data_IF_188228816025
#
_entry.id   IF_188228816025
#
_cell.length_a   1.000
_cell.length_b   1.000
_cell.length_c   1.000
_cell.angle_alpha   90.00
_cell.angle_beta   90.00
_cell.angle_gamma   90.00
#
_symmetry.space_group_name_H-M   'P 1'
#
loop_
_entity.id
_entity.type
_entity.pdbx_description
1 polymer ?
#
# COMPACT_ATOMS: atom_id res chain seq x y z
N UNK A 1 -7.94 -53.52 37.28
CA UNK A 1 -7.59 -52.24 37.51
C UNK A 1 -6.13 -51.56 36.86
N UNK A 2 -5.29 -52.24 36.96
CA UNK A 2 -3.96 -51.67 36.51
C UNK A 2 -3.50 -51.77 34.56
N UNK A 3 -4.50 -52.87 34.17
CA UNK A 3 -4.32 -52.52 32.44
C UNK A 3 -5.19 -51.03 31.98
N UNK A 4 -6.26 -50.86 32.47
CA UNK A 4 -7.47 -49.57 32.25
C UNK A 4 -6.40 -48.05 32.14
N UNK A 5 -5.79 -48.12 33.37
CA UNK A 5 -4.96 -47.10 33.54
C UNK A 5 -3.90 -46.60 32.90
N UNK A 6 -2.84 -48.19 31.94
CA UNK A 6 -1.79 -47.71 31.18
C UNK A 6 -2.74 -47.24 29.65
N UNK A 7 -4.03 -47.80 29.39
CA UNK A 7 -4.39 -47.14 28.32
C UNK A 7 -5.02 -45.90 28.04
N UNK A 8 -5.30 -45.46 29.80
CA UNK A 8 -5.95 -43.96 29.64
C UNK A 8 -4.38 -43.47 29.65
N UNK A 9 -3.18 -43.43 30.49
CA UNK A 9 -2.08 -42.51 30.08
C UNK A 9 -1.88 -42.56 29.22
N UNK A 10 -1.59 -43.77 27.85
CA UNK A 10 -1.13 -43.46 26.47
C UNK A 10 -2.10 -42.93 25.61
N UNK A 11 -3.57 -42.84 25.38
CA UNK A 11 -4.16 -42.00 25.13
C UNK A 11 -4.28 -40.44 25.41
N UNK A 12 -3.73 -40.37 26.64
CA UNK A 12 -3.48 -38.80 27.16
C UNK A 12 -2.10 -38.54 26.68
N UNK A 13 -1.36 -39.31 26.81
CA UNK A 13 0.03 -38.81 25.66
C UNK A 13 -0.37 -38.83 24.51
N UNK A 14 -0.75 -38.92 24.09
CA UNK A 14 -1.06 -39.35 21.76
C UNK A 14 -1.83 -37.96 21.57
N UNK A 15 -2.91 -37.67 22.89
CA UNK A 15 -3.60 -36.37 22.70
C UNK A 15 -2.96 -35.32 22.80
N UNK A 16 -1.55 -35.62 23.25
CA UNK A 16 -0.79 -34.29 23.94
C UNK A 16 0.44 -34.06 22.53
N UNK A 17 0.52 -35.23 22.17
CA UNK A 17 1.77 -34.99 20.50
C UNK A 17 0.75 -35.59 19.43
N UNK A 18 -0.46 -34.67 19.93
CA UNK A 18 -0.65 -34.36 18.41
C UNK A 18 -0.76 -32.58 18.21
N UNK A 19 -0.20 -32.34 16.60
CA UNK A 19 -0.07 -31.21 16.47
C UNK A 19 -0.88 -30.34 16.49
N UNK A 20 -0.93 -29.50 17.63
CA UNK A 20 -1.93 -28.40 17.40
C UNK A 20 -1.32 -27.28 16.53
N UNK A 21 -2.06 -27.42 15.40
CA UNK A 21 -1.79 -25.86 14.47
C UNK A 21 -2.19 -25.11 15.29
N UNK A 22 -1.06 -24.73 16.12
CA UNK A 22 -1.20 -23.21 16.85
C UNK A 22 -0.88 -22.58 15.43
N UNK A 23 -2.38 -22.15 14.84
CA UNK A 23 -2.23 -21.20 13.85
C UNK A 23 -1.92 -19.78 14.61
N UNK A 24 -1.03 -19.37 15.00
CA UNK A 24 -0.23 -18.24 15.44
C UNK A 24 -1.03 -17.29 14.33
N UNK A 25 -2.14 -16.36 14.82
CA UNK A 25 -2.63 -15.43 14.19
C UNK A 25 -1.63 -14.41 14.19
N UNK A 26 -0.89 -14.75 12.96
CA UNK A 26 -0.37 -14.13 12.36
C UNK A 26 -1.31 -12.81 11.70
N UNK A 27 -2.02 -11.94 12.27
CA UNK A 27 -2.68 -10.57 11.84
C UNK A 27 -1.75 -10.01 10.93
N UNK A 28 -1.98 -10.34 9.26
CA UNK A 28 -1.53 -9.46 8.31
C UNK A 28 -1.10 -8.16 8.83
N UNK A 29 0.43 -7.72 8.32
CA UNK A 29 0.14 -6.34 9.35
C UNK A 29 -0.97 -5.88 8.31
N UNK A 30 -1.35 -4.78 9.39
CA UNK A 30 -2.62 -3.56 9.20
C UNK A 30 -1.80 -2.70 8.28
N UNK A 31 -2.51 -2.54 7.13
CA UNK A 31 -2.24 -1.68 6.01
C UNK A 31 -3.26 -0.57 5.68
N UNK A 32 -3.27 0.41 4.83
CA UNK A 32 -3.93 2.01 5.35
C UNK A 32 -4.43 1.62 3.91
N UNK A 33 -5.42 2.84 3.70
CA UNK A 33 -6.01 2.46 2.32
C UNK A 33 -5.45 3.24 1.52
N UNK A 34 -4.83 2.53 0.22
CA UNK A 34 -4.54 3.20 -1.02
C UNK A 34 -4.46 1.60 -2.21
N UNK A 35 -5.48 1.39 -2.85
CA UNK A 35 -5.59 0.12 -3.71
C UNK A 35 -5.60 0.09 -5.39
N UNK A 36 -5.12 -0.76 -6.13
CA UNK A 36 -5.74 -0.81 -7.08
C UNK A 36 -7.29 -0.45 -7.16
N UNK A 37 -7.80 -0.48 -8.51
CA UNK A 37 -9.70 -0.65 -8.86
C UNK A 37 -9.63 -1.76 -9.04
N UNK A 38 -11.17 -2.39 -8.24
CA UNK A 38 -11.22 -4.02 -8.72
C UNK A 38 -12.78 -3.88 -9.74
N UNK A 39 -12.64 -4.83 -10.99
CA UNK A 39 -13.90 -4.69 -11.50
C UNK A 39 -15.23 -5.23 -10.44
N UNK A 40 -16.37 -4.55 -11.27
CA UNK A 40 -17.70 -5.26 -10.35
C UNK A 40 -18.40 -6.59 -11.27
N UNK A 41 -17.73 -6.72 -11.61
CA UNK A 41 -17.80 -8.35 -11.35
C UNK A 41 -16.91 -9.69 -11.82
N UNK A 42 -17.41 -10.57 -11.85
CA UNK A 42 -16.42 -11.67 -11.57
C UNK A 42 -15.72 -12.29 -12.52
N UNK A 43 -16.10 -11.89 -14.12
CA UNK A 43 -15.09 -12.25 -15.08
C UNK A 43 -15.71 -11.13 -16.14
N UNK A 44 -14.07 -10.98 -16.17
CA UNK A 44 -13.57 -9.56 -17.45
C UNK A 44 -13.17 -9.70 -18.10
N UNK A 45 -12.83 -9.12 -19.53
CA UNK A 45 -11.81 -9.48 -20.52
C UNK A 45 -10.91 -8.42 -20.63
N UNK A 46 -11.29 -7.31 -19.67
CA UNK A 46 -10.26 -6.00 -19.22
C UNK A 46 -9.18 -6.94 -18.55
N UNK A 47 -7.97 -6.00 -19.37
CA UNK A 47 -6.81 -6.69 -18.64
C UNK A 47 -6.26 -4.95 -18.05
N UNK A 48 -5.82 -4.88 -17.01
CA UNK A 48 -4.30 -3.84 -16.78
C UNK A 48 -3.23 -3.97 -17.41
N UNK A 49 -3.65 -3.10 -18.33
CA UNK A 49 -2.01 -3.22 -19.69
C UNK A 49 -0.92 -2.38 -18.79
N UNK A 50 -1.18 -1.29 -17.62
CA UNK A 50 -0.03 -0.34 -17.40
C UNK A 50 -0.90 -0.10 -16.42
N UNK A 51 0.42 0.48 -14.59
CA UNK A 51 -0.05 0.82 -13.91
C UNK A 51 1.32 1.71 -13.59
N UNK A 52 0.93 3.00 -13.25
CA UNK A 52 2.13 4.20 -12.72
C UNK A 52 1.64 4.75 -11.45
N UNK A 53 2.28 4.40 -10.16
CA UNK A 53 1.60 5.20 -8.90
C UNK A 53 2.65 6.13 -8.55
N UNK A 54 2.43 7.27 -7.99
CA UNK A 54 3.21 8.01 -7.73
C UNK A 54 2.42 8.25 -5.96
N UNK A 55 3.26 8.31 -4.98
CA UNK A 55 3.30 8.63 -3.54
C UNK A 55 4.43 9.67 -3.06
N UNK A 56 3.82 10.57 -3.27
CA UNK A 56 4.07 12.21 -2.87
C UNK A 56 4.41 12.28 -1.17
N UNK A 57 5.22 12.06 -0.66
CA UNK A 57 4.89 12.17 1.37
C UNK A 57 5.01 13.66 0.84
N UNK A 58 4.51 13.77 1.36
CA UNK A 58 4.71 15.26 2.23
C UNK A 58 6.09 15.50 3.16
N UNK A 59 5.86 17.04 3.36
CA UNK A 59 6.38 17.58 4.45
C UNK A 59 6.11 17.69 6.04
N UNK A 60 6.55 17.24 7.15
CA UNK A 60 5.85 16.82 8.09
C UNK A 60 5.35 18.46 8.91
N UNK A 61 4.43 18.90 9.63
CA UNK A 61 3.72 20.11 9.84
C UNK A 61 3.73 20.57 11.57
N UNK A 62 3.84 18.79 12.24
CA UNK A 62 4.22 18.52 13.44
C UNK A 62 4.91 17.35 13.96
N UNK A 63 5.77 17.66 14.86
CA UNK A 63 6.76 16.31 15.63
C UNK A 63 6.05 15.34 15.46
N UNK A 64 4.82 15.37 16.27
CA UNK A 64 3.69 14.72 16.62
C UNK A 64 3.02 13.50 15.26
N UNK A 65 2.85 14.11 14.38
CA UNK A 65 2.68 14.05 12.70
C UNK A 65 3.09 12.70 12.03
N UNK A 66 2.79 11.57 12.17
CA UNK A 66 3.41 10.74 11.05
C UNK A 66 3.17 10.90 9.77
N UNK A 67 2.66 12.44 9.52
CA UNK A 67 2.55 12.48 8.03
C UNK A 67 1.59 12.46 7.23
N UNK A 68 1.55 12.76 6.15
CA UNK A 68 0.79 12.41 4.92
C UNK A 68 1.63 12.08 3.83
N UNK A 69 0.66 11.30 2.65
CA UNK A 69 1.07 11.30 1.13
C UNK A 69 0.13 12.12 0.54
N UNK A 70 0.39 12.71 -0.48
CA UNK A 70 -0.70 12.68 -2.09
C UNK A 70 -0.43 11.42 -2.95
N UNK A 71 -1.39 10.21 -3.34
CA UNK A 71 -1.34 9.48 -4.09
C UNK A 71 -1.46 9.72 -5.21
N UNK A 72 -0.91 9.31 -6.58
CA UNK A 72 -1.71 9.36 -7.94
C UNK A 72 -1.68 8.37 -8.15
N UNK A 73 -2.35 6.80 -9.23
CA UNK A 73 -2.60 5.93 -9.84
C UNK A 73 -2.62 6.25 -10.67
N UNK A 74 -2.31 6.12 -12.16
CA UNK A 74 -2.75 5.74 -13.22
C UNK A 74 -2.68 4.52 -13.85
N UNK A 75 -3.57 3.80 -14.33
CA UNK A 75 -3.95 2.99 -14.83
C UNK A 75 -4.25 2.93 -16.19
N UNK A 76 -3.75 1.79 -17.27
CA UNK A 76 -3.80 1.95 -18.59
C UNK A 76 -4.68 0.60 -18.32
N UNK A 77 -6.30 0.55 -18.91
CA UNK A 77 -6.77 -0.83 -18.65
C UNK A 77 -7.40 -0.89 -20.57
N UNK A 78 -7.70 -2.32 -20.97
CA UNK A 78 -7.53 -2.67 -22.13
C UNK A 78 -8.84 -3.94 -22.06
N UNK A 79 -9.64 -3.25 -22.81
CA UNK A 79 -10.81 -4.68 -23.22
C UNK A 79 -9.76 -5.94 -24.29
N UNK A 80 -9.35 -6.81 -24.12
CA UNK A 80 -9.34 -8.01 -25.20
C UNK A 80 -10.56 -8.77 -25.43
N UNK A 81 -11.56 -8.37 -25.62
CA UNK A 81 -12.44 -8.75 -25.96
C UNK A 81 -12.47 -8.46 -27.19
N UNK A 82 -14.18 -8.98 -27.95
CA UNK A 82 -14.64 -8.56 -29.19
C UNK A 82 -15.80 -7.78 -28.94
N UNK A 83 -16.20 -7.63 -27.69
CA UNK A 83 -17.62 -6.70 -27.47
C UNK A 83 -17.22 -5.76 -26.20
N UNK A 84 -17.77 -4.60 -26.57
CA UNK A 84 -17.91 -3.37 -25.08
C UNK A 84 -18.08 -4.15 -24.53
N UNK A 85 -17.57 -4.09 -22.91
CA UNK A 85 -17.95 -3.96 -21.56
C UNK A 85 -17.92 -2.83 -20.77
N UNK A 86 -19.46 -2.62 -20.30
CA UNK A 86 -19.72 -1.47 -19.12
C UNK A 86 -19.84 -2.14 -17.74
N UNK A 87 -19.34 -1.61 -16.65
CA UNK A 87 -19.07 -2.60 -15.42
C UNK A 87 -18.89 -0.98 -14.27
N UNK A 88 -19.48 -1.44 -13.32
CA UNK A 88 -19.19 -0.69 -12.10
C UNK A 88 -17.48 -1.05 -11.94
N UNK A 89 -16.80 -0.15 -11.53
CA UNK A 89 -15.34 -0.48 -11.24
C UNK A 89 -15.19 0.60 -9.51
N UNK A 90 -14.41 -0.28 -8.62
CA UNK A 90 -14.57 0.18 -7.29
C UNK A 90 -13.16 0.45 -6.83
N UNK A 91 -13.32 1.55 -6.11
CA UNK A 91 -11.99 1.42 -5.37
C UNK A 91 -11.61 2.12 -4.04
N UNK A 92 -11.83 0.75 -3.23
CA UNK A 92 -11.60 1.31 -1.58
C UNK A 92 -11.11 2.48 -1.25
N UNK A 93 -12.15 3.06 0.11
CA UNK A 93 -12.04 4.34 0.48
C UNK A 93 -11.42 4.29 2.51
N UNK A 94 -11.41 2.87 2.83
CA UNK A 94 -10.94 2.94 4.33
C UNK A 94 -10.70 1.05 3.77
N UNK A 95 -9.42 0.19 4.91
CA UNK A 95 -9.53 -0.74 5.17
C UNK A 95 -10.15 -1.24 6.56
N UNK A 96 -9.90 -2.51 6.86
CA UNK A 96 -10.13 -3.08 8.29
C UNK A 96 -8.76 -2.97 9.01
N UNK A 97 -8.28 -3.32 9.70
CA UNK A 97 -6.83 -3.51 10.53
C UNK A 97 -7.25 -4.86 11.67
N UNK A 98 -8.93 -5.34 11.32
CA UNK A 98 -8.87 -6.96 12.40
C UNK A 98 -9.39 -5.91 13.57
N UNK A 99 -8.68 -4.90 14.34
CA UNK A 99 -9.55 -4.31 15.48
C UNK A 99 -10.43 -2.91 15.16
N UNK A 100 -10.61 -2.71 13.60
CA UNK A 100 -11.16 -1.12 13.22
C UNK A 100 -10.60 -0.61 12.20
N UNK A 101 -11.33 0.30 11.62
CA UNK A 101 -10.97 0.29 10.25
C UNK A 101 -9.95 1.46 10.58
N UNK A 102 -9.00 1.72 9.40
CA UNK A 102 -8.03 2.60 9.36
C UNK A 102 -8.54 3.70 8.47
N UNK A 103 -8.43 4.85 8.70
CA UNK A 103 -8.69 6.45 8.81
C UNK A 103 -8.90 6.69 7.18
N UNK A 104 -10.26 6.59 6.97
CA UNK A 104 -10.86 7.29 5.34
C UNK A 104 -9.62 7.78 4.47
N UNK A 105 -9.30 7.39 3.44
CA UNK A 105 -8.30 8.42 2.13
C UNK A 105 -9.50 9.69 1.92
N UNK A 106 -8.67 10.92 2.09
CA UNK A 106 -8.93 12.22 1.40
C UNK A 106 -9.08 12.62 0.15
N UNK A 107 -9.82 13.35 -0.51
CA UNK A 107 -9.47 14.47 -1.46
C UNK A 107 -9.79 13.44 -2.63
N UNK A 108 -10.38 12.36 -2.52
CA UNK A 108 -10.53 11.24 -3.55
C UNK A 108 -11.20 11.94 -5.17
N UNK A 109 -10.34 11.89 -5.78
CA UNK A 109 -10.66 12.30 -7.27
C UNK A 109 -10.49 11.25 -8.30
N UNK A 110 -11.06 10.97 -9.24
CA UNK A 110 -10.82 9.99 -10.27
C UNK A 110 -11.82 10.08 -11.34
N UNK A 111 -10.93 10.12 -12.56
CA UNK A 111 -10.97 10.49 -13.44
C UNK A 111 -10.54 9.40 -14.83
N UNK A 112 -11.70 9.22 -15.45
CA UNK A 112 -11.94 8.58 -16.84
C UNK A 112 -11.72 8.99 -17.77
N UNK A 113 -10.30 8.66 -18.90
CA UNK A 113 -10.29 9.49 -20.38
C UNK A 113 -10.26 10.58 -19.51
N UNK A 114 -9.65 11.44 -18.97
CA UNK A 114 -9.47 12.97 -18.32
C UNK A 114 -10.71 13.48 -18.17
N UNK A 115 -11.69 12.55 -17.79
CA UNK A 115 -13.22 13.49 -17.18
C UNK A 115 -13.10 12.69 -16.16
N UNK A 116 -13.76 14.03 -15.23
CA UNK A 116 -13.92 13.58 -13.80
C UNK A 116 -15.16 12.47 -13.68
N UNK A 117 -15.19 11.92 -13.37
CA UNK A 117 -16.74 10.76 -12.73
C UNK A 117 -17.22 10.92 -11.32
N UNK A 118 -18.19 10.54 -11.74
CA UNK A 118 -19.39 10.49 -10.16
C UNK A 118 -18.88 9.71 -9.71
N UNK A 119 -18.78 9.52 -8.23
CA UNK A 119 -18.28 8.00 -7.59
C UNK A 119 -19.83 7.92 -6.62
N UNK A 120 -19.84 6.43 -6.49
CA UNK A 120 -21.07 6.48 -5.17
C UNK A 120 -20.48 5.75 -3.94
N UNK A 121 -20.43 5.84 -2.24
CA UNK A 121 -20.08 5.47 -1.55
C UNK A 121 -20.66 4.13 -1.27
N UNK A 122 -20.54 3.30 -1.43
CA UNK A 122 -21.25 1.59 -1.31
C UNK A 122 -20.02 1.11 -0.22
N UNK A 123 -20.52 0.20 0.34
CA UNK A 123 -19.96 -0.97 1.80
C UNK A 123 -19.89 -1.90 0.71
N UNK A 124 -18.54 -2.67 0.79
CA UNK A 124 -18.39 -4.04 0.69
C UNK A 124 -17.52 -4.68 1.52
N UNK A 125 -17.10 -5.89 1.50
CA UNK A 125 -16.04 -6.95 2.13
C UNK A 125 -14.96 -6.18 2.09
N UNK A 126 -14.07 -6.11 2.76
CA UNK A 126 -13.05 -5.67 3.63
C UNK A 126 -11.83 -7.00 2.28
N UNK A 127 -11.30 -5.96 1.53
CA UNK A 127 -9.98 -6.56 0.64
C UNK A 127 -9.20 -8.02 1.81
N UNK A 128 -8.43 -7.43 2.95
CA UNK A 128 -8.09 -8.07 3.77
C UNK A 128 -8.23 -8.55 4.93
N UNK A 129 -9.83 -8.51 5.38
CA UNK A 129 -10.54 -9.05 6.36
C UNK A 129 -12.28 -9.51 5.90
N UNK A 130 -12.18 -10.52 5.31
CA UNK A 130 -13.42 -11.02 4.27
C UNK A 130 -14.21 -11.18 5.49
N UNK A 131 -14.72 -10.90 6.61
CA UNK A 131 -15.74 -10.77 7.45
C UNK A 131 -16.51 -9.11 7.73
N UNK A 132 -15.29 -8.21 7.29
CA UNK A 132 -15.20 -6.46 7.54
C UNK A 132 -15.97 -6.04 6.46
N UNK A 133 -16.62 -4.93 6.76
CA UNK A 133 -17.30 -4.21 5.44
C UNK A 133 -16.94 -3.15 5.85
N UNK A 134 -16.61 -2.33 4.85
CA UNK A 134 -15.68 -1.39 4.61
C UNK A 134 -16.31 -0.22 3.35
N UNK A 135 -15.98 1.02 3.63
CA UNK A 135 -16.35 1.82 2.66
C UNK A 135 -15.65 1.95 0.72
N UNK A 136 -16.13 1.90 0.14
CA UNK A 136 -15.72 1.76 -1.10
C UNK A 136 -16.20 3.20 -1.76
N UNK A 137 -15.63 3.63 -3.32
CA UNK A 137 -15.80 4.60 -4.50
C UNK A 137 -16.65 3.54 -5.38
N UNK A 138 -17.81 3.48 -5.56
CA UNK A 138 -18.09 3.03 -7.19
C UNK A 138 -18.49 3.48 -8.24
N UNK A 139 -17.69 3.58 -9.35
CA UNK A 139 -18.30 4.36 -10.74
C UNK A 139 -18.06 3.34 -11.96
N UNK A 140 -18.87 3.98 -12.80
CA UNK A 140 -19.29 3.28 -14.18
C UNK A 140 -17.88 3.67 -14.93
N UNK A 141 -17.75 2.80 -15.65
CA UNK A 141 -16.78 2.87 -17.22
C UNK A 141 -17.17 1.82 -18.00
N UNK A 142 -16.90 2.58 -19.38
CA UNK A 142 -17.06 1.37 -20.70
C UNK A 142 -15.60 1.33 -21.29
N UNK A 143 -15.56 0.03 -21.65
CA UNK A 143 -14.11 -0.52 -21.97
C UNK A 143 -14.59 -0.96 -23.37
N UNK A 144 -14.50 0.08 -24.96
CA UNK A 144 -14.44 -0.57 -25.80
C UNK A 144 -13.56 -1.72 -26.07
N UNK A 145 -13.86 -2.36 -27.54
CA UNK A 145 -12.81 -3.39 -27.96
C UNK A 145 -11.30 -3.26 -28.34
N UNK A 146 -10.75 -3.50 -28.22
CA UNK A 146 -9.43 -3.12 -28.02
C UNK A 146 -8.92 -2.02 -28.41
N UNK A 147 -9.47 -0.90 -27.02
CA UNK A 147 -9.20 0.24 -26.61
C UNK A 147 -8.40 0.40 -25.84
N UNK A 148 -7.43 1.63 -25.75
CA UNK A 148 -6.97 1.83 -24.05
C UNK A 148 -7.88 2.81 -23.54
N UNK A 149 -8.49 2.45 -22.34
CA UNK A 149 -8.90 3.30 -21.34
C UNK A 149 -8.14 4.03 -20.00
N UNK A 150 -7.89 5.20 -20.02
CA UNK A 150 -6.85 5.56 -19.04
C UNK A 150 -8.03 5.72 -17.36
N UNK A 151 -7.38 5.36 -16.50
CA UNK A 151 -7.57 5.63 -15.27
C UNK A 151 -7.35 6.65 -14.37
N UNK A 152 -7.70 7.28 -13.84
CA UNK A 152 -6.71 8.83 -12.75
C UNK A 152 -7.42 8.25 -11.46
N UNK A 153 -6.77 7.83 -10.45
CA UNK A 153 -7.00 7.85 -8.93
C UNK A 153 -6.48 8.97 -8.54
N UNK A 154 -6.67 9.74 -7.99
CA UNK A 154 -5.81 10.65 -6.67
C UNK A 154 -6.07 10.89 -5.65
N UNK A 155 -5.48 10.71 -4.01
CA UNK A 155 -6.41 10.82 -2.97
C UNK A 155 -5.08 11.45 -2.02
N UNK A 156 -5.62 11.79 -0.84
CA UNK A 156 -4.35 11.95 0.32
C UNK A 156 -4.82 10.86 1.44
N UNK A 157 -3.49 10.27 1.74
CA UNK A 157 -3.45 9.18 3.08
C UNK A 157 -2.10 9.70 4.02
N UNK A 158 -2.84 8.87 5.48
CA UNK A 158 -2.20 9.16 6.17
C UNK A 158 -0.58 8.47 6.27
N UNK A 159 -0.13 8.70 6.82
CA UNK A 159 1.22 8.09 7.55
C UNK A 159 0.38 7.03 8.92
N UNK A 160 1.36 5.77 8.65
CA UNK A 160 0.86 4.85 9.77
C UNK A 160 2.55 4.95 10.87
N UNK A 161 2.63 4.11 11.85
CA UNK A 161 3.38 4.09 12.30
C UNK A 161 3.75 4.33 13.99
N UNK A 162 5.04 4.37 14.32
CA UNK A 162 5.28 5.00 15.33
C UNK A 162 6.69 5.82 15.33
N UNK A 163 6.70 6.72 16.10
CA UNK A 163 7.61 7.58 16.57
C UNK A 163 9.04 7.20 16.63
N UNK A 164 9.83 6.80 16.35
CA UNK A 164 10.44 8.39 14.74
C UNK A 164 10.07 7.71 13.30
N UNK A 165 9.17 6.70 13.35
CA UNK A 165 8.94 6.20 12.49
C UNK A 165 7.59 6.13 11.57
N UNK A 166 7.37 6.37 9.98
CA UNK A 166 6.36 6.28 9.70
C UNK A 166 6.36 5.36 8.53
N UNK A 167 5.09 4.79 8.02
CA UNK A 167 5.15 3.94 6.77
C UNK A 167 3.82 4.12 5.97
N UNK A 168 4.28 4.06 4.59
CA UNK A 168 2.87 4.52 3.73
C UNK A 168 2.84 3.05 2.80
N UNK A 169 1.78 2.48 2.29
CA UNK A 169 1.52 1.39 1.40
C UNK A 169 0.81 1.74 0.39
N UNK A 170 0.54 0.97 -0.54
CA UNK A 170 0.13 0.87 -1.79
C UNK A 170 -0.38 -0.95 -1.65
N UNK A 171 -1.49 -1.46 -2.35
CA UNK A 171 -2.21 -2.48 -2.39
C UNK A 171 -2.27 -3.08 -3.42
N UNK A 172 -1.24 -4.05 -3.86
CA UNK A 172 -1.66 -4.79 -5.61
C UNK A 172 -2.70 -5.81 -6.01
N UNK A 173 -2.91 -6.66 -4.45
CA UNK A 173 -3.76 -7.66 -4.88
C UNK A 173 -5.71 -7.11 -4.99
N UNK A 174 -5.77 -6.42 -5.02
CA UNK A 174 -6.81 -6.10 -5.31
C UNK A 174 -7.02 -6.01 -6.99
N UNK A 175 -6.31 -5.63 -7.63
CA UNK A 175 -5.74 -5.69 -8.90
C UNK A 175 -5.94 -7.31 -9.67
N UNK A 176 -6.18 -8.23 -8.66
CA UNK A 176 -6.10 -9.82 -9.22
C UNK A 176 -7.41 -10.27 -10.32
N UNK A 177 -8.74 -8.86 -9.68
CA UNK A 177 -9.86 -9.18 -10.59
C UNK A 177 -9.88 -9.34 -11.80
N UNK A 178 -8.89 -8.10 -12.75
CA UNK A 178 -8.48 -7.78 -13.67
C UNK A 178 -8.40 -9.28 -14.32
N UNK A 179 -8.78 -9.75 -16.53
CA UNK A 179 -8.22 -10.27 -16.99
C UNK A 179 -6.66 -10.44 -17.16
N UNK A 180 -6.09 -12.09 -16.88
CA UNK A 180 -4.65 -12.17 -17.28
C UNK A 180 -3.80 -11.23 -16.02
N UNK A 181 -2.42 -11.11 -15.76
CA UNK A 181 -1.71 -10.49 -15.68
C UNK A 181 -1.65 -8.64 -15.46
N UNK A 182 -1.09 -8.15 -14.62
CA UNK A 182 -0.53 -6.87 -14.55
C UNK A 182 0.43 -7.08 -15.61
N UNK A 183 0.47 -6.11 -16.96
CA UNK A 183 1.16 -6.03 -17.64
C UNK A 183 2.72 -5.22 -17.76
N UNK A 184 2.59 -4.39 -16.72
CA UNK A 184 3.60 -3.74 -15.67
C UNK A 184 3.02 -2.39 -14.97
N UNK A 185 4.04 -2.47 -14.10
CA UNK A 185 3.59 -1.35 -12.47
C UNK A 185 4.89 -0.39 -12.57
N UNK A 186 4.79 1.00 -12.31
CA UNK A 186 5.98 1.75 -11.95
C UNK A 186 5.42 2.15 -11.05
N UNK A 187 6.01 1.68 -9.08
CA UNK A 187 5.80 2.44 -8.26
C UNK A 187 6.81 3.93 -7.81
N UNK A 188 6.32 4.79 -7.77
CA UNK A 188 7.57 6.29 -7.63
C UNK A 188 7.37 6.51 -6.29
N UNK A 189 7.78 6.49 -4.82
CA UNK A 189 7.67 7.44 -3.80
C UNK A 189 8.79 8.60 -3.39
N UNK A 190 8.30 9.73 -3.84
CA UNK A 190 8.81 11.16 -3.67
C UNK A 190 8.80 12.04 -2.57
N UNK A 191 9.80 11.97 -1.82
CA UNK A 191 10.28 12.50 -0.26
C UNK A 191 10.50 13.61 -0.48
N UNK A 192 10.33 14.68 0.65
CA UNK A 192 10.13 16.14 0.80
C UNK A 192 11.92 15.89 0.35
N UNK A 193 13.28 15.25 0.38
CA UNK A 193 14.47 15.91 0.68
C UNK A 193 15.13 14.20 0.24
N UNK A 194 16.15 13.88 -0.11
CA UNK A 194 17.24 13.11 -0.77
C UNK A 194 16.80 12.08 0.12
N UNK A 195 16.85 10.85 -0.63
CA UNK A 195 16.38 9.77 -0.08
C UNK A 195 18.10 8.76 0.53
N UNK A 196 17.91 8.70 1.08
CA UNK A 196 19.33 7.63 1.17
C UNK A 196 19.14 6.49 3.06
N UNK A 197 19.90 5.31 3.58
CA UNK A 197 19.70 4.69 4.67
C UNK A 197 19.39 5.19 5.73
N UNK A 198 19.62 6.37 5.74
CA UNK A 198 19.00 6.97 6.98
C UNK A 198 17.70 7.25 7.44
N UNK A 199 17.31 7.67 6.02
CA UNK A 199 15.70 8.05 6.41
C UNK A 199 14.98 7.03 5.68
N UNK A 200 15.06 6.26 5.11
CA UNK A 200 14.29 5.41 4.59
C UNK A 200 15.26 3.54 5.38
N UNK A 201 14.48 3.09 5.78
CA UNK A 201 14.29 1.90 6.48
C UNK A 201 14.22 0.12 5.25
N UNK A 202 15.73 -0.08 4.86
CA UNK A 202 16.19 -1.20 4.24
C UNK A 202 16.38 -2.47 4.91
N UNK A 203 16.94 -2.39 6.18
CA UNK A 203 17.27 -3.30 6.98
C UNK A 203 16.51 -3.25 8.41
N UNK A 204 16.92 -4.17 8.87
CA UNK A 204 16.06 -5.05 10.80
C UNK A 204 16.75 -3.86 11.66
N UNK A 205 17.75 -3.31 11.30
CA UNK A 205 18.61 -2.57 12.80
C UNK A 205 17.95 -2.08 13.52
N UNK A 206 16.87 -1.25 12.79
CA UNK A 206 15.74 -0.79 13.19
C UNK A 206 14.23 -0.99 14.26
N UNK A 207 14.61 -2.57 14.11
CA UNK A 207 13.63 -3.14 15.11
C UNK A 207 11.73 -2.94 14.00
N UNK A 208 12.22 -1.88 13.02
CA UNK A 208 11.03 -1.62 12.39
C UNK A 208 10.32 -2.14 10.87
N UNK A 209 8.73 -2.18 10.53
CA UNK A 209 8.83 -3.26 9.24
C UNK A 209 9.66 -2.06 8.23
N UNK A 210 10.14 -2.98 7.25
CA UNK A 210 10.86 -3.08 6.24
C UNK A 210 10.49 -2.51 4.97
N UNK A 211 11.08 -1.27 4.42
CA UNK A 211 10.71 -0.76 2.51
C UNK A 211 10.75 -2.22 1.80
N UNK A 212 9.76 -2.06 0.79
CA UNK A 212 9.72 -3.73 -0.22
C UNK A 212 11.00 -3.54 -0.55
N UNK A 213 12.28 -4.37 -0.95
CA UNK A 213 13.14 -4.89 -1.65
C UNK A 213 12.97 -4.44 -3.15
N UNK A 214 14.07 -4.12 -3.36
CA UNK A 214 14.15 -3.92 -5.21
C UNK A 214 14.22 -1.98 -5.35
N UNK A 215 13.68 -1.08 -4.63
CA UNK A 215 13.89 0.14 -4.77
C UNK A 215 14.88 0.86 -5.43
N UNK A 216 15.01 1.56 -6.34
CA UNK A 216 16.16 1.95 -7.15
C UNK A 216 15.98 3.94 -6.50
N UNK A 217 17.45 4.01 -5.72
CA UNK A 217 17.17 5.17 -5.18
C UNK A 217 17.94 6.47 -6.10
N UNK A 218 17.32 7.32 -6.69
CA UNK A 218 17.50 8.72 -7.16
C UNK A 218 17.23 10.07 -6.67
N UNK A 219 18.34 10.70 -6.37
CA UNK A 219 18.02 11.77 -6.18
C UNK A 219 16.44 11.94 -4.49
N UNK A 220 15.37 12.68 -4.92
CA UNK A 220 14.37 12.26 -3.82
C UNK A 220 13.01 11.31 -4.28
N UNK A 221 13.89 10.70 -4.96
CA UNK A 221 13.01 9.77 -5.68
C UNK A 221 13.44 8.09 -5.11
N UNK A 222 12.32 7.07 -5.08
CA UNK A 222 12.76 5.67 -5.40
C UNK A 222 11.93 4.90 -5.83
N UNK A 223 12.42 4.31 -7.36
CA UNK A 223 11.52 3.73 -8.13
C UNK A 223 11.14 2.32 -7.99
N UNK A 224 10.46 1.41 -8.17
CA UNK A 224 10.43 -0.26 -8.56
C UNK A 224 9.86 -0.30 -9.76
N UNK A 225 10.13 -1.08 -9.75
CA UNK A 225 9.10 -1.65 -11.73
C UNK A 225 8.99 -3.49 -11.41
N UNK A 226 7.80 -3.49 -11.84
CA UNK A 226 7.34 -5.12 -12.31
C UNK A 226 6.34 -4.99 -13.53
N UNK A 227 7.07 -6.54 -13.92
CA UNK A 227 6.07 -6.47 -15.20
C UNK A 227 5.71 -7.81 -15.28
N UNK A 228 4.64 -8.04 -16.05
CA UNK A 228 4.05 -9.51 -16.41
C UNK A 228 3.57 -10.15 -15.33
N UNK A 229 3.17 -9.53 -14.05
CA UNK A 229 2.74 -10.14 -12.84
C UNK A 229 1.38 -10.19 -12.11
N UNK A 230 1.25 -11.45 -11.77
CA UNK A 230 -0.25 -11.07 -10.96
C UNK A 230 -0.55 -10.94 -9.24
N UNK A 231 -1.14 -10.01 -9.29
CA UNK A 231 -0.70 -9.31 -7.77
C UNK A 231 -1.62 -10.54 -6.80
N UNK A 232 -0.74 -10.76 -6.18
CA UNK A 232 -0.82 -11.39 -4.53
C UNK A 232 -0.43 -10.97 -3.33
N UNK A 233 -1.18 -11.04 -2.26
CA UNK A 233 -0.38 -10.42 -1.11
C UNK A 233 0.70 -10.37 -0.69
N UNK A 234 1.73 -10.90 -1.15
CA UNK A 234 3.43 -10.69 -0.80
C UNK A 234 3.42 -9.41 -2.20
N UNK A 235 2.95 -9.27 -3.22
CA UNK A 235 3.26 -7.76 -3.89
C UNK A 235 3.07 -7.01 -3.35
N UNK A 236 2.16 -6.64 -2.11
CA UNK A 236 1.97 -5.65 -1.62
C UNK A 236 2.83 -4.33 -0.79
N UNK A 237 2.74 -3.03 -1.46
CA UNK A 237 3.92 -2.59 -1.28
C UNK A 237 4.30 -1.82 -0.06
N UNK A 238 5.08 -2.02 0.82
CA UNK A 238 5.13 -0.66 1.87
C UNK A 238 6.65 -0.02 1.48
N UNK A 239 6.85 1.23 1.93
CA UNK A 239 7.44 1.85 2.22
C UNK A 239 7.79 2.61 3.65
N UNK A 240 8.91 2.21 4.40
CA UNK A 240 9.39 2.19 5.64
C UNK A 240 10.20 4.07 5.64
N UNK A 241 9.81 4.78 6.61
CA UNK A 241 11.13 5.78 6.82
C UNK A 241 11.17 6.22 7.99
N UNK A 242 11.80 7.24 8.05
CA UNK A 242 11.72 8.05 9.51
C UNK A 242 10.89 9.28 9.21
N UNK A 243 10.00 9.75 10.07
CA UNK A 243 9.20 10.60 9.72
C UNK A 243 9.61 11.62 8.77
N UNK A 244 8.62 12.37 7.97
CA UNK A 244 9.43 13.32 7.78
C UNK A 244 9.74 15.14 8.52
N UNK A 245 8.82 15.08 9.25
CA UNK A 245 8.59 15.66 10.51
C UNK A 245 10.35 16.08 10.96
N UNK A 246 10.73 14.48 11.65
CA UNK A 246 11.70 14.32 12.54
C UNK A 246 13.42 14.60 11.72
N UNK A 247 12.92 13.62 10.16
CA UNK A 247 13.93 14.25 9.27
C UNK A 247 14.44 15.63 9.08
N UNK A 248 13.72 16.46 9.12
CA UNK A 248 13.49 17.55 8.49
C UNK A 248 14.65 18.65 9.62
N UNK A 249 14.42 18.32 10.97
CA UNK A 249 15.19 18.93 11.78
C UNK A 249 16.52 18.13 11.94
N UNK A 250 16.93 16.66 11.80
CA UNK A 250 18.34 16.48 11.19
C UNK A 250 19.03 17.49 10.47
N UNK A 251 18.13 17.38 9.29
CA UNK A 251 18.66 18.28 8.21
C UNK A 251 18.51 20.14 8.48
N UNK A 252 17.99 20.71 9.32
CA UNK A 252 17.97 21.68 9.81
C UNK A 252 19.01 22.12 11.07
N UNK A 253 19.56 20.88 12.07
CA UNK A 253 20.64 20.78 12.76
C UNK A 253 21.96 20.88 11.98
N UNK A 254 21.96 19.67 11.06
CA UNK A 254 23.35 19.86 10.30
C UNK A 254 23.54 21.01 9.49
N UNK A 255 22.31 21.46 8.76
CA UNK A 255 22.60 23.02 8.19
C UNK A 255 23.13 24.44 9.08
N UNK A 256 22.78 23.99 10.25
CA UNK A 256 23.24 25.21 11.49
C UNK A 256 24.61 24.99 11.74
N UNK A 257 25.27 23.87 12.33
CA UNK A 257 26.42 23.17 12.42
C UNK A 257 27.49 23.70 11.55
N UNK A 258 27.27 23.59 10.11
CA UNK A 258 28.02 23.51 8.72
C UNK A 258 27.74 25.23 8.66
N UNK A 259 27.18 25.92 9.35
CA UNK A 259 26.79 27.59 8.80
C UNK A 259 27.68 28.16 10.07
N UNK A 260 27.88 27.50 11.19
CA UNK A 260 28.59 28.11 12.34
C UNK A 260 30.17 27.59 12.17
N UNK A 261 30.46 26.54 11.23
CA UNK A 261 31.77 25.83 11.34
C UNK A 261 32.66 27.39 10.52
N UNK A 262 31.79 27.54 9.08
CA UNK A 262 32.13 28.26 8.35
C UNK A 262 31.97 29.90 8.38
N UNK A 263 31.44 30.15 9.68
CA UNK A 263 31.89 31.77 10.68
C UNK A 263 33.09 31.39 11.33
N UNK A 264 32.97 30.41 11.65
CA UNK A 264 34.27 29.97 12.88
C UNK A 264 35.65 30.52 11.97
N UNK A 265 35.94 29.62 10.93
CA UNK A 265 37.27 30.22 9.82
C UNK A 265 36.93 31.23 9.23
N UNK A 266 35.89 32.17 9.06
CA UNK A 266 35.94 33.54 8.47
C UNK A 266 36.74 34.43 9.48
N UNK A 267 36.66 34.02 10.38
CA UNK A 267 37.01 35.07 12.07
C UNK A 267 38.40 34.68 12.46
N UNK A 268 39.24 33.27 12.23
CA UNK A 268 40.27 33.09 12.86
C UNK A 268 41.53 33.56 11.59
#
# INVERSE_FOLDING_TARGET
>A
MKRVSRILAVVFLIAVCLPFDVRGDVAPPAQPPGFNPEPGTELTQVRMVAETVLIEVQPGTSVDSLGQAKVTADFTMRNLGGESESMAVRFPISVSNGFGSFPEIRDLQIKVDGRNVSTRRIMQTDPLFEYDMVPWAEFNVTFPPGQDVQILVSYTTQGTGEYPYAAYYYIFHTGEGWKDTIGSADLIVRLPYDANSQNVIFDETTGWSLTTPGGVIAGNEIKWRLEDFEPGYEDDFQISLVMPSVWQKVLNKQRNVANNTKEGEARG
#
